data_IF_628261061735
#
_entry.id   IF_628261061735
#
_cell.length_a   1.000
_cell.length_b   1.000
_cell.length_c   1.000
_cell.angle_alpha   90.00
_cell.angle_beta   90.00
_cell.angle_gamma   90.00
#
_symmetry.space_group_name_H-M   'P 1'
#
loop_
_entity.id
_entity.type
_entity.pdbx_description
1 polymer ?
#
# COMPACT_ATOMS: atom_id res chain seq x y z
N UNK A 1 55.33 -24.95 -8.52
CA UNK A 1 54.35 -25.04 -9.94
C UNK A 1 52.81 -24.10 -9.62
N UNK A 2 53.20 -22.90 -8.79
CA UNK A 2 52.26 -21.53 -8.27
C UNK A 2 52.04 -20.32 -8.81
N UNK A 3 52.95 -19.85 -9.86
CA UNK A 3 53.58 -18.72 -9.88
C UNK A 3 53.27 -18.18 -11.36
N UNK A 4 52.70 -19.14 -12.44
CA UNK A 4 52.45 -18.97 -13.61
C UNK A 4 50.78 -18.56 -13.68
N UNK A 5 50.28 -19.04 -13.04
CA UNK A 5 48.68 -18.53 -13.10
C UNK A 5 48.37 -17.09 -12.81
N UNK A 6 48.69 -16.32 -12.11
CA UNK A 6 48.56 -15.37 -11.64
C UNK A 6 48.90 -13.99 -12.48
N UNK A 7 49.70 -14.48 -13.88
CA UNK A 7 50.07 -13.51 -14.40
C UNK A 7 49.18 -13.43 -15.53
N UNK A 8 48.42 -14.24 -16.07
CA UNK A 8 47.49 -14.45 -17.21
C UNK A 8 46.12 -13.43 -16.68
N UNK A 9 45.73 -13.48 -16.03
CA UNK A 9 44.72 -12.51 -15.17
C UNK A 9 45.01 -11.05 -15.89
N UNK A 10 45.78 -10.51 -15.50
CA UNK A 10 46.34 -9.16 -15.10
C UNK A 10 46.40 -8.57 -16.83
N UNK A 11 46.43 -9.01 -17.40
CA UNK A 11 46.77 -8.77 -18.87
C UNK A 11 45.70 -9.06 -20.07
N UNK A 12 44.70 -9.43 -19.37
CA UNK A 12 43.18 -9.81 -19.99
C UNK A 12 42.14 -8.52 -19.62
N UNK A 13 42.04 -7.47 -18.67
CA UNK A 13 41.51 -6.69 -17.96
C UNK A 13 42.20 -5.13 -18.53
N UNK A 14 43.15 -5.01 -19.19
CA UNK A 14 43.71 -3.70 -19.59
C UNK A 14 43.28 -3.39 -21.06
N UNK A 15 42.88 -4.67 -21.85
CA UNK A 15 42.88 -4.14 -22.77
C UNK A 15 41.08 -3.88 -23.53
N UNK A 16 39.89 -3.85 -22.78
CA UNK A 16 38.36 -3.08 -22.78
C UNK A 16 38.40 -2.18 -22.02
N UNK A 17 38.94 -1.47 -22.47
CA UNK A 17 39.24 0.35 -21.97
C UNK A 17 39.14 1.43 -23.06
N UNK A 18 39.19 1.27 -24.40
CA UNK A 18 39.77 2.31 -25.60
C UNK A 18 38.51 2.66 -26.34
N UNK A 19 37.13 2.04 -25.81
CA UNK A 19 36.01 2.56 -27.08
C UNK A 19 34.86 3.19 -26.61
N UNK A 20 35.07 4.30 -25.94
CA UNK A 20 33.50 4.97 -25.88
C UNK A 20 33.60 5.93 -26.72
N UNK A 21 32.34 5.81 -27.62
CA UNK A 21 32.20 7.11 -28.43
C UNK A 21 31.86 8.16 -27.32
N UNK A 22 32.80 9.50 -27.50
CA UNK A 22 32.75 10.65 -26.80
C UNK A 22 31.21 11.35 -27.22
N UNK A 23 30.33 10.87 -26.14
CA UNK A 23 29.45 11.82 -26.07
C UNK A 23 29.18 12.95 -25.92
N UNK A 24 29.47 13.79 -27.02
CA UNK A 24 29.08 15.57 -27.03
C UNK A 24 28.38 15.96 -26.04
N UNK A 25 29.10 16.51 -24.79
CA UNK A 25 28.28 17.22 -23.93
C UNK A 25 27.27 17.83 -24.53
N UNK A 26 25.79 17.96 -23.98
CA UNK A 26 25.02 19.15 -24.70
C UNK A 26 25.52 20.44 -23.47
N UNK A 27 25.45 21.14 -24.22
CA UNK A 27 25.80 22.35 -23.40
C UNK A 27 24.49 22.39 -22.38
N UNK A 28 24.61 22.83 -21.07
CA UNK A 28 23.13 23.42 -20.32
C UNK A 28 22.63 23.93 -20.82
N UNK A 29 21.55 23.72 -20.85
CA UNK A 29 19.88 24.45 -21.33
C UNK A 29 19.85 25.05 -20.13
N UNK A 30 19.54 26.46 -20.38
CA UNK A 30 19.46 27.87 -19.44
C UNK A 30 17.80 27.32 -18.89
N UNK A 31 17.44 27.42 -18.16
CA UNK A 31 15.83 26.94 -17.82
C UNK A 31 15.31 28.39 -18.85
N UNK A 32 14.10 27.83 -19.61
CA UNK A 32 13.70 28.59 -20.05
C UNK A 32 12.66 29.69 -19.04
N UNK A 33 12.81 31.15 -19.02
CA UNK A 33 12.18 31.73 -18.28
C UNK A 33 10.48 31.52 -19.04
N UNK A 34 9.64 31.88 -18.07
CA UNK A 34 8.41 31.40 -17.77
C UNK A 34 7.76 33.03 -18.58
N UNK A 35 6.54 32.26 -19.66
CA UNK A 35 6.18 33.31 -20.49
C UNK A 35 5.26 34.14 -19.56
N UNK A 36 5.39 35.75 -19.27
CA UNK A 36 4.63 36.56 -18.70
C UNK A 36 3.52 36.06 -18.57
N UNK A 37 2.97 35.76 -20.07
CA UNK A 37 1.25 35.41 -19.99
C UNK A 37 0.97 34.12 -19.36
N UNK A 38 1.55 33.05 -18.68
CA UNK A 38 1.44 32.35 -17.99
C UNK A 38 1.50 32.45 -16.49
N UNK A 39 2.46 33.48 -16.03
CA UNK A 39 2.40 34.18 -14.48
C UNK A 39 1.40 34.92 -14.55
N UNK A 40 0.92 35.55 -15.08
CA UNK A 40 -0.39 36.40 -14.80
C UNK A 40 -1.89 35.41 -14.88
N UNK A 41 -1.60 34.11 -15.47
CA UNK A 41 -2.58 32.92 -15.26
C UNK A 41 -2.53 32.69 -14.04
N UNK A 42 -1.22 32.63 -13.66
CA UNK A 42 -0.77 32.03 -12.19
C UNK A 42 -1.55 32.80 -10.98
N UNK A 43 -1.48 33.94 -11.13
CA UNK A 43 -1.33 35.03 -10.08
C UNK A 43 -2.88 35.10 -10.27
N UNK A 44 -4.14 35.40 -11.46
CA UNK A 44 -5.35 35.49 -11.25
C UNK A 44 -5.69 34.38 -10.64
N UNK A 45 -5.72 33.36 -10.62
CA UNK A 45 -5.80 31.81 -10.15
C UNK A 45 -5.69 31.71 -8.76
N UNK A 46 -4.33 32.25 -8.21
CA UNK A 46 -3.66 32.67 -6.88
C UNK A 46 -5.11 33.66 -6.02
N UNK A 47 -5.49 34.51 -6.70
CA UNK A 47 -6.19 35.42 -6.06
C UNK A 47 -7.53 35.25 -6.53
N UNK A 48 -8.08 34.01 -7.07
CA UNK A 48 -9.55 33.69 -7.01
C UNK A 48 -9.43 32.68 -5.86
N UNK A 49 -8.17 31.84 -5.82
CA UNK A 49 -8.36 30.90 -4.33
C UNK A 49 -8.20 31.22 -3.05
N UNK A 50 -7.52 32.70 -2.80
CA UNK A 50 -7.70 33.67 -1.74
C UNK A 50 -8.76 33.98 -1.81
N UNK A 51 -9.58 34.72 -2.56
CA UNK A 51 -10.53 35.05 -2.44
C UNK A 51 -11.98 34.09 -1.93
N UNK A 52 -12.18 33.46 -1.91
CA UNK A 52 -12.72 31.85 -1.63
C UNK A 52 -12.00 31.61 -0.44
N UNK A 53 -11.47 31.45 -0.08
CA UNK A 53 -10.65 31.15 1.33
C UNK A 53 -11.45 32.70 2.14
N UNK A 54 -11.42 33.67 2.14
CA UNK A 54 -11.57 34.79 2.83
C UNK A 54 -13.14 35.14 2.74
N UNK A 55 -13.76 34.56 1.65
CA UNK A 55 -15.54 34.39 1.79
C UNK A 55 -15.72 33.43 2.76
N UNK A 56 -14.76 32.46 3.55
CA UNK A 56 -14.94 31.76 4.54
C UNK A 56 -15.25 31.63 5.50
N UNK A 57 -14.03 33.03 6.00
CA UNK A 57 -14.16 33.53 7.30
C UNK A 57 -14.71 34.20 7.88
N UNK A 58 -16.45 34.07 7.89
CA UNK A 58 -17.59 34.77 8.38
C UNK A 58 -18.03 34.42 9.74
N UNK A 59 -17.71 33.47 10.70
CA UNK A 59 -18.02 33.35 11.62
C UNK A 59 -16.98 33.08 12.63
N UNK A 60 -16.24 33.88 13.76
CA UNK A 60 -15.57 33.10 15.03
C UNK A 60 -16.22 32.05 15.53
N UNK A 61 -16.03 31.02 15.12
CA UNK A 61 -16.49 29.33 15.82
C UNK A 61 -15.04 29.01 15.83
N UNK A 62 -14.70 28.64 17.35
CA UNK A 62 -13.36 27.54 17.43
C UNK A 62 -12.32 26.97 16.31
N UNK A 63 -11.60 26.49 16.66
CA UNK A 63 -10.50 25.25 15.56
C UNK A 63 -11.30 24.61 15.04
N UNK A 64 -11.55 24.33 14.04
CA UNK A 64 -11.94 23.16 13.33
C UNK A 64 -11.11 21.74 13.31
N UNK A 65 -11.72 21.31 14.40
CA UNK A 65 -11.79 19.77 14.78
C UNK A 65 -11.81 19.27 13.33
N UNK A 66 -10.07 18.47 12.91
CA UNK A 66 -10.29 18.11 11.64
C UNK A 66 -11.25 17.20 11.64
N UNK A 67 -11.91 17.10 10.49
CA UNK A 67 -13.54 16.21 10.47
C UNK A 67 -13.36 15.22 10.39
N UNK A 68 -13.64 14.53 11.69
CA UNK A 68 -14.08 13.20 12.14
C UNK A 68 -15.43 13.19 11.18
N UNK A 69 -15.01 12.20 9.91
CA UNK A 69 -16.45 12.18 9.13
C UNK A 69 -17.53 11.72 10.05
N UNK A 70 -18.46 12.10 10.11
CA UNK A 70 -19.97 11.48 11.01
C UNK A 70 -20.13 10.18 10.70
N UNK A 71 -20.07 9.57 11.86
CA UNK A 71 -20.03 8.11 11.79
C UNK A 71 -21.49 7.74 11.69
N UNK A 72 -21.93 6.97 10.86
CA UNK A 72 -23.04 6.46 10.60
C UNK A 72 -24.15 5.81 11.37
N UNK A 73 -24.97 6.48 12.32
CA UNK A 73 -25.75 5.39 12.98
C UNK A 73 -26.89 4.72 12.54
N UNK A 74 -26.10 3.54 11.63
CA UNK A 74 -26.61 2.57 11.27
C UNK A 74 -27.11 0.91 12.06
N UNK A 75 -28.10 0.84 12.13
CA UNK A 75 -28.40 0.09 12.54
C UNK A 75 -27.73 -1.34 12.84
N UNK A 76 -27.37 -2.01 14.07
CA UNK A 76 -26.14 -3.24 13.65
C UNK A 76 -26.95 -4.71 12.98
N UNK A 77 -28.53 -4.50 13.03
CA UNK A 77 -28.97 -5.52 12.56
C UNK A 77 -28.97 -6.15 11.13
N UNK A 78 -28.29 -5.19 10.36
CA UNK A 78 -28.33 -5.63 9.17
C UNK A 78 -26.54 -6.09 8.34
N UNK A 79 -25.74 -6.25 9.58
CA UNK A 79 -24.56 -6.17 9.18
C UNK A 79 -24.22 -7.80 9.65
N UNK A 80 -23.18 -8.26 8.69
CA UNK A 80 -22.46 -9.98 9.50
C UNK A 80 -21.16 -9.50 10.24
N UNK A 81 -20.18 -10.26 10.60
CA UNK A 81 -19.34 -10.64 10.95
C UNK A 81 -18.44 -10.67 9.72
N UNK A 82 -16.89 -9.86 9.47
CA UNK A 82 -16.29 -10.02 9.01
C UNK A 82 -15.74 -9.21 7.54
N UNK A 83 -15.11 -9.09 6.52
CA UNK A 83 -15.51 -8.42 4.99
C UNK A 83 -15.41 -8.89 3.88
N UNK A 84 -15.91 -7.88 2.88
CA UNK A 84 -16.10 -8.62 1.74
C UNK A 84 -14.15 -8.77 1.07
N UNK A 85 -13.63 -9.86 0.61
CA UNK A 85 -12.35 -9.93 0.11
C UNK A 85 -12.70 -10.02 -1.20
N UNK A 86 -12.24 -8.96 -2.11
CA UNK A 86 -12.69 -9.08 -3.51
C UNK A 86 -11.00 -9.84 -4.33
N UNK A 87 -10.83 -10.65 -4.52
CA UNK A 87 -9.32 -11.14 -5.60
C UNK A 87 -9.66 -10.53 -6.79
N UNK A 88 -7.64 -9.90 -6.58
CA UNK A 88 -6.96 -9.24 -8.25
C UNK A 88 -5.94 -10.11 -8.70
N UNK A 89 -5.94 -10.27 -10.06
CA UNK A 89 -4.50 -10.53 -10.27
C UNK A 89 -3.42 -9.83 -9.52
N UNK A 90 -2.26 -10.05 -9.11
CA UNK A 90 -1.53 -8.95 -8.60
C UNK A 90 -0.91 -8.06 -9.64
N UNK A 91 -0.45 -6.74 -9.20
CA UNK A 91 0.09 -5.96 -10.65
C UNK A 91 1.56 -6.53 -10.99
N UNK A 92 2.06 -6.21 -11.60
CA UNK A 92 3.23 -6.91 -12.60
C UNK A 92 4.77 -5.78 -12.70
N UNK A 93 3.76 -4.29 -12.06
CA UNK A 93 4.90 -3.19 -12.16
C UNK A 93 4.68 -2.65 -10.83
N UNK A 94 5.93 -1.83 -10.32
CA UNK A 94 6.12 -1.27 -8.99
C UNK A 94 5.14 0.01 -9.34
N UNK A 95 5.01 0.83 -10.07
CA UNK A 95 3.99 2.20 -10.55
C UNK A 95 2.76 1.74 -10.24
N UNK A 96 2.46 0.23 -10.64
CA UNK A 96 0.84 0.46 -10.61
C UNK A 96 0.39 -0.32 -8.84
N UNK A 97 1.53 -0.66 -8.57
CA UNK A 97 1.22 -1.35 -7.17
C UNK A 97 -0.16 -0.93 -5.89
N UNK A 98 0.25 0.82 -5.93
CA UNK A 98 -0.69 1.54 -5.73
C UNK A 98 -2.61 1.35 -5.98
N UNK A 99 -2.64 0.80 -7.32
CA UNK A 99 -3.72 0.51 -8.12
C UNK A 99 -4.53 -0.66 -7.91
N UNK A 100 -5.70 -0.61 -7.42
CA UNK A 100 -7.03 -1.40 -7.31
C UNK A 100 -7.00 -2.13 -9.41
N UNK A 101 -7.09 -3.17 -9.45
CA UNK A 101 -7.23 -3.27 -10.54
C UNK A 101 -8.93 -3.33 -10.63
N UNK A 102 -9.78 -3.26 -11.94
CA UNK A 102 -10.52 -2.95 -12.34
C UNK A 102 -11.57 -4.56 -12.42
N UNK A 103 -10.47 -5.32 -13.12
CA UNK A 103 -11.06 -6.97 -13.01
C UNK A 103 -11.10 -7.89 -11.71
N UNK A 104 -11.88 -8.29 -11.03
CA UNK A 104 -11.83 -9.21 -9.74
C UNK A 104 -12.06 -10.69 -10.82
N UNK A 105 -11.16 -11.61 -10.06
CA UNK A 105 -10.69 -13.09 -10.26
C UNK A 105 -12.08 -14.11 -9.16
N UNK A 106 -12.21 -13.26 -8.45
CA UNK A 106 -12.85 -14.03 -7.21
C UNK A 106 -13.05 -13.02 -6.27
N UNK A 107 -13.94 -13.62 -5.07
CA UNK A 107 -14.15 -13.48 -3.43
C UNK A 107 -14.83 -14.19 -2.64
N UNK A 108 -14.50 -13.62 -1.54
CA UNK A 108 -14.87 -14.40 -0.40
C UNK A 108 -15.07 -13.89 0.92
N UNK A 109 -15.70 -14.48 1.82
CA UNK A 109 -15.95 -13.28 3.24
C UNK A 109 -14.81 -13.45 4.30
N UNK A 110 -13.80 -12.95 4.12
CA UNK A 110 -12.72 -12.75 5.04
C UNK A 110 -13.08 -12.28 6.59
N UNK A 111 -12.95 -13.69 7.80
CA UNK A 111 -12.93 -13.18 8.93
C UNK A 111 -11.98 -13.28 10.06
N UNK A 112 -10.51 -13.00 9.40
CA UNK A 112 -10.02 -13.26 10.01
C UNK A 112 -8.51 -14.25 9.38
N UNK A 113 -7.56 -14.19 9.88
CA UNK A 113 -6.52 -14.83 10.04
C UNK A 113 -5.38 -14.80 8.55
N UNK A 114 -4.71 -15.89 8.46
CA UNK A 114 -3.49 -15.53 7.14
C UNK A 114 -4.17 -16.05 5.48
N UNK A 115 -3.71 -15.06 5.06
CA UNK A 115 -4.26 -15.34 3.66
C UNK A 115 -2.66 -15.66 2.81
N UNK A 116 -2.80 -16.81 2.04
CA UNK A 116 -1.98 -16.90 0.87
C UNK A 116 -2.18 -16.67 -0.12
N UNK A 117 -1.40 -15.46 -0.65
CA UNK A 117 -1.74 -14.84 -1.67
C UNK A 117 -1.36 -15.23 -2.88
N UNK A 118 -0.59 -16.37 -3.18
CA UNK A 118 -0.04 -17.13 -3.97
C UNK A 118 -1.02 -18.37 -4.39
N UNK A 119 -2.10 -18.51 -3.21
CA UNK A 119 -3.06 -19.78 -3.10
C UNK A 119 -3.88 -19.63 -2.08
N UNK A 120 -5.15 -18.79 -2.99
CA UNK A 120 -6.69 -18.82 -2.42
C UNK A 120 -7.49 -20.03 -2.44
N UNK A 121 -6.86 -21.49 -2.89
CA UNK A 121 -8.10 -22.35 -2.99
C UNK A 121 -8.55 -22.18 -2.03
N UNK A 122 -8.24 -22.78 -0.37
CA UNK A 122 -8.79 -22.88 0.19
C UNK A 122 -9.76 -22.08 1.09
N UNK A 123 -9.98 -21.15 0.47
CA UNK A 123 -10.65 -19.73 0.22
C UNK A 123 -12.11 -19.97 -0.56
N UNK A 124 -12.10 -21.13 -1.77
CA UNK A 124 -13.17 -20.95 -2.62
C UNK A 124 -12.34 -20.40 -3.94
N UNK A 125 -11.20 -19.35 -4.05
CA UNK A 125 -10.57 -18.75 -5.29
C UNK A 125 -9.87 -19.83 -6.27
N UNK A 126 -10.54 -19.68 -7.32
CA UNK A 126 -9.11 -20.49 -8.20
C UNK A 126 -8.78 -19.60 -9.01
N UNK A 127 -7.68 -19.52 -8.63
CA UNK A 127 -6.84 -18.38 -9.32
C UNK A 127 -5.26 -19.15 -9.03
N UNK A 128 -4.20 -19.19 -10.51
CA UNK A 128 -3.03 -19.73 -10.58
C UNK A 128 -1.95 -18.64 -10.78
N UNK A 129 -1.59 -17.76 -9.80
CA UNK A 129 -0.63 -16.62 -9.54
C UNK A 129 -1.05 -16.09 -8.00
N UNK A 130 0.08 -14.76 -8.45
CA UNK A 130 -0.04 -14.32 -7.16
C UNK A 130 -1.11 -12.87 -7.06
N UNK A 131 -2.00 -13.21 -6.09
CA UNK A 131 -2.95 -12.36 -5.59
C UNK A 131 -2.80 -10.63 -5.46
N UNK A 132 -3.59 -10.21 -5.46
CA UNK A 132 -3.43 -8.60 -4.44
C UNK A 132 -5.12 -8.97 -4.34
N UNK A 133 -5.19 -8.25 -3.17
CA UNK A 133 -6.93 -8.83 -2.32
C UNK A 133 -7.18 -6.91 -1.83
N UNK A 134 -8.19 -6.82 -1.90
CA UNK A 134 -9.23 -5.71 -1.55
C UNK A 134 -10.01 -6.07 -0.14
N UNK A 135 -9.98 -5.92 0.48
CA UNK A 135 -10.92 -5.75 1.53
C UNK A 135 -12.21 -4.91 1.96
N UNK A 136 -13.17 -5.12 1.61
CA UNK A 136 -14.45 -4.72 1.26
C UNK A 136 -15.25 -4.38 2.67
N UNK A 137 -15.41 -3.42 3.81
CA UNK A 137 -16.77 -3.26 4.76
C UNK A 137 -16.41 -2.44 5.27
N UNK A 138 -16.68 -2.71 6.80
CA UNK A 138 -17.03 -1.75 8.16
C UNK A 138 -16.34 -1.95 9.23
N UNK A 139 -15.23 -0.94 9.43
CA UNK A 139 -14.61 -1.10 10.79
C UNK A 139 -15.47 -0.18 11.70
N UNK A 140 -15.53 -1.54 12.88
CA UNK A 140 -16.37 -1.26 14.17
C UNK A 140 -15.12 -0.28 15.31
N UNK A 141 -15.47 0.57 15.58
CA UNK A 141 -14.79 1.29 16.30
C UNK A 141 -15.52 1.31 17.51
N UNK A 142 -15.22 1.03 18.86
CA UNK A 142 -16.05 0.87 19.97
C UNK A 142 -15.66 2.38 20.85
N UNK A 143 -14.27 2.72 20.88
CA UNK A 143 -13.43 3.70 21.83
C UNK A 143 -12.78 4.94 21.10
N UNK A 144 -13.22 5.81 21.56
CA UNK A 144 -12.29 7.42 20.57
C UNK A 144 -11.01 6.92 21.12
N UNK A 145 -9.83 7.13 19.89
CA UNK A 145 -8.86 7.25 19.63
C UNK A 145 -7.98 7.10 18.70
N UNK A 146 -6.66 6.57 18.77
CA UNK A 146 -5.87 6.09 17.66
C UNK A 146 -6.10 4.34 17.14
N UNK A 147 -6.87 4.38 16.00
CA UNK A 147 -6.94 3.22 15.21
C UNK A 147 -5.60 2.89 14.51
N UNK A 148 -4.88 1.83 14.42
CA UNK A 148 -4.25 1.39 13.87
C UNK A 148 -4.38 0.06 12.68
N UNK A 149 -4.48 0.37 11.65
CA UNK A 149 -4.42 -0.71 10.63
C UNK A 149 -3.48 -1.53 9.80
N UNK A 150 -2.73 -2.73 10.39
CA UNK A 150 -1.83 -2.91 9.57
C UNK A 150 -1.94 -4.51 8.78
N UNK A 151 -0.14 -4.87 8.12
CA UNK A 151 -0.35 -6.13 7.92
C UNK A 151 0.86 -6.62 8.19
N UNK A 152 1.21 -8.16 8.50
CA UNK A 152 2.35 -8.89 8.78
C UNK A 152 2.41 -9.50 7.34
N UNK A 153 3.58 -9.16 6.76
CA UNK A 153 3.82 -10.05 5.78
C UNK A 153 4.87 -11.23 6.13
N UNK A 154 4.59 -12.20 5.29
CA UNK A 154 5.94 -13.64 5.61
C UNK A 154 6.06 -13.98 3.81
N UNK A 155 6.98 -14.34 3.91
CA UNK A 155 7.36 -14.76 2.11
C UNK A 155 8.45 -15.56 2.27
N UNK A 156 8.41 -17.11 2.05
CA UNK A 156 9.71 -18.25 1.50
C UNK A 156 9.94 -17.63 0.07
N UNK A 157 10.77 -17.49 -0.19
CA UNK A 157 12.02 -16.79 -1.26
C UNK A 157 12.06 -18.02 -2.05
N UNK A 158 12.60 -17.73 -3.68
CA UNK A 158 13.35 -19.01 -4.67
C UNK A 158 14.61 -18.88 -4.06
N UNK A 159 15.21 -20.39 -4.48
CA UNK A 159 16.42 -20.31 -3.87
C UNK A 159 17.96 -19.39 -4.22
N UNK A 160 16.93 -18.87 -5.61
CA UNK A 160 18.17 -17.85 -6.26
C UNK A 160 17.95 -16.50 -5.72
N UNK A 161 16.57 -15.84 -5.08
CA UNK A 161 15.59 -14.71 -4.49
C UNK A 161 16.59 -14.06 -3.56
N UNK A 162 17.93 -12.93 -3.37
CA UNK A 162 18.42 -11.96 -2.90
C UNK A 162 17.33 -11.33 -2.17
N UNK A 163 16.92 -10.33 -2.84
CA UNK A 163 15.58 -9.08 -2.48
C UNK A 163 14.69 -10.05 -2.65
N UNK A 164 13.20 -10.08 -1.99
CA UNK A 164 12.17 -10.49 -2.16
C UNK A 164 11.25 -9.26 -3.10
N UNK A 165 10.14 -9.69 -3.11
CA UNK A 165 9.34 -8.86 -3.88
C UNK A 165 8.68 -7.16 -3.10
N UNK A 166 9.12 -5.88 -3.24
CA UNK A 166 7.54 -5.18 -2.87
C UNK A 166 6.77 -5.59 -2.77
N UNK A 167 6.04 -4.74 -1.72
CA UNK A 167 4.57 -5.17 -1.33
C UNK A 167 3.83 -3.91 -0.99
N UNK A 168 2.56 -3.81 -1.12
CA UNK A 168 2.30 -2.55 -0.27
C UNK A 168 0.98 -2.65 0.31
N UNK A 169 0.41 -1.91 1.66
CA UNK A 169 -0.94 -1.81 2.17
C UNK A 169 -1.33 -0.25 2.05
N UNK A 170 -2.48 -0.64 1.13
CA UNK A 170 -3.25 1.10 1.29
C UNK A 170 -4.98 0.96 2.12
N UNK A 171 -4.59 2.02 2.76
CA UNK A 171 -6.25 1.76 3.24
C UNK A 171 -7.24 3.32 3.15
N UNK A 172 -8.40 2.94 3.01
CA UNK A 172 -9.59 4.24 2.96
C UNK A 172 -10.41 4.29 4.07
N UNK A 173 -10.61 5.18 4.60
CA UNK A 173 -11.65 5.22 5.60
C UNK A 173 -12.66 6.49 5.08
N UNK A 174 -14.35 5.96 5.03
CA UNK A 174 -15.17 7.24 4.02
C UNK A 174 -14.60 7.27 2.81
N UNK A 175 -14.00 6.37 1.98
CA UNK A 175 -13.84 6.43 0.69
C UNK A 175 -12.24 7.89 0.18
N UNK A 176 -12.06 8.11 1.42
CA UNK A 176 -10.82 8.92 1.88
C UNK A 176 -9.35 8.16 2.08
N UNK A 177 -8.40 8.12 1.36
CA UNK A 177 -6.89 7.60 1.61
C UNK A 177 -6.46 8.09 2.90
N UNK A 178 -6.29 7.22 3.86
CA UNK A 178 -5.84 7.15 5.40
C UNK A 178 -3.96 7.07 4.72
N UNK A 179 -3.92 6.49 4.30
CA UNK A 179 -2.50 6.07 4.28
C UNK A 179 -2.04 4.84 2.93
N UNK A 180 -1.14 4.83 2.77
CA UNK A 180 0.02 3.67 1.77
C UNK A 180 1.43 3.81 2.23
N UNK A 181 1.71 2.97 2.66
CA UNK A 181 2.69 1.96 3.11
C UNK A 181 3.25 1.00 1.96
N UNK A 182 4.56 0.92 1.53
CA UNK A 182 5.25 0.29 0.55
C UNK A 182 6.83 -0.80 1.64
N UNK A 183 6.71 -1.85 1.61
CA UNK A 183 7.74 -2.52 1.97
C UNK A 183 8.65 -3.94 1.31
N UNK A 184 10.03 -3.44 1.01
CA UNK A 184 10.28 -4.54 0.64
C UNK A 184 11.03 -5.99 1.02
N UNK A 185 10.19 -6.62 0.84
CA UNK A 185 10.71 -8.33 2.00
C UNK A 185 11.80 -8.23 2.19
N UNK A 186 12.54 -8.52 3.05
CA UNK A 186 14.34 -8.42 3.33
C UNK A 186 14.00 -9.70 4.06
N UNK A 187 14.89 -10.81 3.24
CA UNK A 187 15.45 -12.00 3.71
C UNK A 187 15.78 -12.02 5.21
N UNK A 188 15.10 -12.42 6.47
CA UNK A 188 15.38 -12.72 7.62
C UNK A 188 16.48 -13.24 8.33
N UNK A 189 16.28 -14.88 7.61
CA UNK A 189 16.97 -15.70 8.00
C UNK A 189 16.59 -16.99 6.68
N UNK A 190 18.21 -17.16 6.03
CA UNK A 190 17.97 -18.20 4.55
C UNK A 190 16.75 -17.62 3.79
N UNK A 191 15.83 -18.06 3.65
CA UNK A 191 14.56 -17.80 2.62
C UNK A 191 13.66 -16.74 3.39
N UNK A 192 13.35 -17.29 4.37
CA UNK A 192 12.25 -16.54 4.93
C UNK A 192 12.29 -15.15 5.04
N UNK A 193 11.43 -14.32 4.78
CA UNK A 193 11.03 -12.88 4.54
C UNK A 193 10.16 -11.98 5.24
N UNK A 194 9.97 -11.23 5.86
CA UNK A 194 9.06 -10.40 6.89
C UNK A 194 8.98 -9.03 6.61
N UNK A 195 7.95 -8.22 6.33
CA UNK A 195 7.85 -7.31 6.48
C UNK A 195 6.52 -6.95 7.09
N UNK A 196 6.13 -5.31 8.10
CA UNK A 196 5.35 -5.14 8.70
C UNK A 196 4.90 -3.70 7.98
N UNK A 197 3.83 -3.32 8.07
CA UNK A 197 3.12 -2.55 7.54
C UNK A 197 1.97 -1.43 7.93
N UNK A 198 1.99 -0.52 8.82
CA UNK A 198 0.97 -0.17 9.50
C UNK A 198 0.68 1.01 9.22
N UNK A 199 -0.83 1.76 9.54
CA UNK A 199 -1.06 2.75 8.91
C UNK A 199 -2.19 3.09 10.11
N UNK A 200 -2.48 4.34 10.26
CA UNK A 200 -3.47 4.75 11.82
C UNK A 200 -3.99 6.24 11.43
N UNK A 201 -4.97 5.93 11.72
CA UNK A 201 -6.03 6.88 12.20
C UNK A 201 -6.69 7.48 13.77
N UNK A 202 -7.06 8.55 13.88
CA UNK A 202 -7.66 9.13 15.03
C UNK A 202 -8.92 8.76 14.61
N UNK A 203 -9.98 8.54 15.27
CA UNK A 203 -11.14 7.68 14.82
C UNK A 203 -12.26 7.98 16.41
N UNK A 204 -13.78 8.46 16.26
CA UNK A 204 -14.67 8.47 17.21
C UNK A 204 -15.25 7.38 17.26
N UNK A 205 -16.00 6.89 17.88
CA UNK A 205 -16.47 5.31 18.14
C UNK A 205 -17.58 5.58 17.16
N UNK A 206 -17.86 4.25 15.87
CA UNK A 206 -18.81 4.23 15.23
C UNK A 206 -18.37 3.56 14.44
N UNK A 207 -19.23 2.93 13.14
CA UNK A 207 -18.62 2.63 11.93
C UNK A 207 -18.48 3.27 10.57
N UNK A 208 -17.32 2.57 10.46
CA UNK A 208 -16.46 3.55 9.35
C UNK A 208 -16.89 2.26 8.00
N UNK A 209 -16.94 3.22 6.77
CA UNK A 209 -16.59 2.34 5.51
C UNK A 209 -14.86 2.49 5.00
N UNK A 210 -15.08 0.90 5.16
CA UNK A 210 -13.23 0.19 5.11
C UNK A 210 -12.77 0.12 3.66
N UNK A 211 -11.86 0.28 3.07
CA UNK A 211 -11.27 -0.57 2.23
C UNK A 211 -10.27 -0.75 2.61
N UNK A 212 -9.56 -1.72 2.33
CA UNK A 212 -8.00 -2.27 2.77
C UNK A 212 -7.73 -2.87 1.05
N UNK A 213 -6.44 -2.65 0.56
CA UNK A 213 -5.71 -2.77 -0.45
C UNK A 213 -4.36 -3.68 -0.06
N UNK A 214 -4.43 -4.94 -0.27
CA UNK A 214 -2.96 -5.52 -0.16
C UNK A 214 -2.23 -6.21 -1.54
N UNK A 215 -1.14 -5.52 -2.10
CA UNK A 215 -0.22 -6.36 -3.19
C UNK A 215 0.76 -6.84 -2.95
N UNK A 216 1.56 -7.82 -3.67
CA UNK A 216 2.95 -7.90 -3.75
C UNK A 216 3.23 -7.55 -5.21
N UNK A 217 4.26 -7.83 -6.09
CA UNK A 217 4.80 -7.98 -7.09
C UNK A 217 5.64 -9.08 -7.30
N UNK A 218 5.14 -9.95 -8.42
CA UNK A 218 4.79 -11.13 -8.48
C UNK A 218 6.93 -11.58 -8.33
N UNK A 219 7.00 -12.03 -8.06
CA UNK A 219 8.34 -12.93 -7.82
C UNK A 219 8.55 -14.04 -8.28
N UNK A 220 9.18 -14.72 -8.91
CA UNK A 220 9.33 -16.23 -9.16
C UNK A 220 9.69 -17.09 -7.86
N UNK A 221 8.97 -18.22 -7.90
CA UNK A 221 9.18 -19.14 -6.82
C UNK A 221 8.89 -18.40 -5.17
N UNK A 222 8.56 -17.91 -5.29
CA UNK A 222 8.15 -16.66 -4.25
C UNK A 222 6.91 -17.30 -3.23
N UNK A 223 6.22 -17.91 -2.18
CA UNK A 223 4.95 -17.97 -1.55
C UNK A 223 5.34 -16.69 -0.69
N UNK A 224 3.91 -16.02 -0.68
CA UNK A 224 3.65 -14.64 -0.08
C UNK A 224 2.32 -15.28 0.56
N UNK A 225 2.25 -14.54 2.28
CA UNK A 225 1.56 -14.83 3.25
C UNK A 225 1.18 -13.78 3.89
N UNK A 226 -0.22 -13.11 4.05
CA UNK A 226 -0.38 -11.51 4.28
C UNK A 226 -1.32 -12.46 5.53
N UNK A 227 -1.55 -11.25 6.68
CA UNK A 227 -2.37 -11.26 7.77
C UNK A 227 -2.47 -9.73 8.17
N UNK A 228 -4.11 -9.58 7.99
CA UNK A 228 -4.68 -8.19 8.36
C UNK A 228 -4.40 -7.69 9.76
N UNK A 229 -3.58 -6.84 10.55
CA UNK A 229 -3.84 -6.74 11.60
C UNK A 229 -4.93 -5.33 12.19
N UNK A 230 -4.59 -5.25 13.64
CA UNK A 230 -5.52 -4.13 13.81
C UNK A 230 -4.92 -3.70 14.92
N UNK A 231 -5.10 -2.51 15.44
CA UNK A 231 -4.96 -1.68 17.27
C UNK A 231 -5.84 -0.78 17.63
N UNK A 232 -6.89 -1.34 18.06
CA UNK A 232 -7.70 -0.39 19.10
C UNK A 232 -7.05 0.47 19.88
N UNK A 233 -7.74 1.72 20.58
CA UNK A 233 -6.99 2.38 21.82
C UNK A 233 -6.62 1.46 22.90
N UNK A 234 -7.85 0.75 23.08
CA UNK A 234 -7.67 -0.50 24.31
C UNK A 234 -6.45 -1.70 24.20
N UNK A 235 -6.62 -1.79 22.91
CA UNK A 235 -5.27 -3.04 22.60
C UNK A 235 -3.97 -2.77 23.10
N UNK A 236 -2.85 -3.18 23.86
CA UNK A 236 -1.89 -2.99 23.64
C UNK A 236 -0.62 -3.53 22.73
N UNK A 237 -1.08 -4.51 21.92
CA UNK A 237 -0.23 -4.35 20.62
C UNK A 237 -1.20 -4.88 19.19
N UNK A 238 -0.66 -4.69 17.99
CA UNK A 238 -1.14 -5.17 17.10
C UNK A 238 -1.92 -6.67 17.23
N UNK A 239 -2.88 -6.85 16.68
CA UNK A 239 -3.31 -8.35 16.82
C UNK A 239 -4.35 -8.63 15.59
N UNK A 240 -4.39 -10.19 14.94
CA UNK A 240 -5.32 -10.36 14.23
C UNK A 240 -6.57 -9.92 14.32
N UNK A 241 -7.24 -9.63 12.96
CA UNK A 241 -8.03 -8.61 12.95
C UNK A 241 -9.05 -10.21 12.95
N UNK A 242 -10.05 -9.96 13.89
CA UNK A 242 -11.44 -10.75 13.83
C UNK A 242 -12.70 -10.00 13.67
N UNK A 243 -13.53 -11.41 13.30
CA UNK A 243 -14.88 -10.82 12.64
C UNK A 243 -16.09 -10.13 13.32
N UNK A 244 -15.35 -9.95 14.44
CA UNK A 244 -15.99 -8.60 15.33
C UNK A 244 -15.67 -7.43 15.07
N UNK A 245 -14.38 -7.11 14.64
CA UNK A 245 -13.44 -5.52 13.89
C UNK A 245 -14.04 -5.54 12.75
N UNK A 246 -14.78 -6.13 12.01
CA UNK A 246 -14.77 -5.75 10.37
C UNK A 246 -16.17 -6.48 10.50
N UNK A 247 -17.05 -5.49 9.57
CA UNK A 247 -18.83 -5.77 9.51
C UNK A 247 -18.66 -5.82 8.00
N UNK A 248 -19.48 -6.75 6.87
CA UNK A 248 -20.05 -6.20 5.80
C UNK A 248 -21.37 -6.58 5.69
N UNK A 249 -22.39 -5.96 4.72
CA UNK A 249 -23.51 -6.04 4.30
C UNK A 249 -23.78 -7.23 3.92
N UNK A 250 -24.80 -7.78 3.99
CA UNK A 250 -24.96 -9.67 2.78
C UNK A 250 -26.09 -9.13 1.76
N UNK A 251 -25.17 -9.32 0.67
CA UNK A 251 -25.53 -9.07 -0.53
C UNK A 251 -26.56 -10.07 -0.90
#
# INVERSE_FOLDING_TARGET
MTTTLRQIIIAVLAAAALSAPARAQQPPQRPATPDPTQLDRIERKLDEILRRLDGAEGKPGGPPAAGAGAASSVSDASYRPGAVAVVHAAPTKASQLAEVPPDSVGGFVYTGGTLALHDLSSRGVRYAGLAGVELQGWLKVKEAGRVQLGEDLRATLGPTIVVGPECILQAWLEDRVIGTERAQLTPSSGREARASLVLGADLQPGLYKLRLWTACLPTRDTRIAAEVLIKTPSDLNLRGVTGDDLLHQPR
#
